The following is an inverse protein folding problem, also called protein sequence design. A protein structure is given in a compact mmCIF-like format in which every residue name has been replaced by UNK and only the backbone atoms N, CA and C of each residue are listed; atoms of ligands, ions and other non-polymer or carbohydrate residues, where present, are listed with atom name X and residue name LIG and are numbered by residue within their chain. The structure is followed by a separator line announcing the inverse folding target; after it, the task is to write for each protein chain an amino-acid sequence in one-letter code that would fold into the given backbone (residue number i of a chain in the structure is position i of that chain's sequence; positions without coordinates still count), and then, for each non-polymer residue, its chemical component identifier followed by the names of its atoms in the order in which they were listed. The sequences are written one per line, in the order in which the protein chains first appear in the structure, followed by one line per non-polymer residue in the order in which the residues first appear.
data_IF_635814968667
#
_entry.id   IF_635814968667
#
_cell.length_a   1.000
_cell.length_b   1.000
_cell.length_c   1.000
_cell.angle_alpha   90.00
_cell.angle_beta   90.00
_cell.angle_gamma   90.00
#
_symmetry.space_group_name_H-M   'P 1'
#
loop_
_entity.id
_entity.type
_entity.pdbx_description
1 polymer ?
#
# COMPACT_ATOMS: atom_id res chain seq x y z
N UNK A 1 6.64 17.74 -16.93
CA UNK A 1 7.16 17.30 -16.09
C UNK A 1 6.50 16.32 -16.28
N UNK A 2 7.04 14.67 -15.47
CA UNK A 2 6.42 13.66 -15.78
C UNK A 2 5.99 13.28 -14.04
N UNK A 3 5.10 12.51 -13.73
CA UNK A 3 4.53 12.30 -12.24
C UNK A 3 5.52 11.25 -11.46
N UNK A 4 5.59 11.31 -10.52
CA UNK A 4 6.46 10.36 -9.28
C UNK A 4 6.26 9.73 -8.46
N UNK A 5 5.13 8.64 -8.77
CA UNK A 5 4.38 8.20 -7.42
C UNK A 5 5.18 7.55 -6.69
N UNK A 6 6.87 7.09 -6.98
CA UNK A 6 7.39 6.29 -6.04
C UNK A 6 7.26 4.87 -6.54
N UNK A 7 8.26 4.18 -5.47
CA UNK A 7 7.15 2.22 -5.53
C UNK A 7 7.23 2.32 -3.76
N UNK A 8 6.81 1.51 -3.54
CA UNK A 8 6.71 1.06 -1.78
C UNK A 8 8.19 0.10 -1.66
N UNK A 9 8.64 -0.37 -2.92
CA UNK A 9 10.10 -1.27 -2.78
C UNK A 9 11.74 -0.60 -2.48
N UNK A 10 11.79 0.42 -1.52
CA UNK A 10 13.07 1.24 -1.75
C UNK A 10 14.23 0.80 -2.48
N UNK A 11 14.32 1.62 -3.09
CA UNK A 11 15.93 1.20 -3.86
C UNK A 11 17.40 1.17 -2.65
N UNK A 12 16.98 1.66 -1.26
CA UNK A 12 17.96 1.70 0.13
C UNK A 12 17.57 0.56 0.29
N UNK A 13 16.95 -0.37 0.30
CA UNK A 13 16.91 -1.60 0.99
C UNK A 13 17.33 -2.56 0.20
N UNK A 14 17.28 -2.46 -1.12
CA UNK A 14 18.01 -3.58 -2.29
C UNK A 14 19.58 -3.21 -2.21
N UNK A 15 19.87 -2.08 -2.20
CA UNK A 15 21.31 -1.71 -2.17
C UNK A 15 21.83 -1.86 -0.50
N UNK A 16 21.41 -1.49 0.73
CA UNK A 16 21.38 -2.18 2.04
C UNK A 16 21.81 -3.99 2.17
N UNK A 17 20.89 -4.54 1.49
CA UNK A 17 20.37 -6.10 1.01
C UNK A 17 21.80 -6.92 0.50
N UNK A 18 22.16 -5.96 -1.03
CA UNK A 18 23.49 -6.23 -1.30
C UNK A 18 24.82 -6.13 -0.74
N UNK A 19 24.80 -5.25 -0.25
CA UNK A 19 25.54 -4.50 0.67
C UNK A 19 26.23 -5.49 2.23
N UNK A 20 25.11 -5.94 2.66
CA UNK A 20 24.99 -6.57 3.56
C UNK A 20 25.38 -8.06 3.28
N UNK A 21 25.20 -8.50 2.19
CA UNK A 21 25.57 -9.84 1.25
C UNK A 21 27.04 -9.66 1.36
N UNK A 22 27.60 -8.70 0.39
CA UNK A 22 29.07 -8.83 0.55
C UNK A 22 29.82 -8.81 1.41
N UNK A 23 29.59 -8.40 2.97
CA UNK A 23 30.32 -7.84 4.11
C UNK A 23 29.72 -9.60 4.76
N UNK A 24 28.83 -10.18 4.38
CA UNK A 24 28.57 -11.69 4.97
C UNK A 24 29.76 -12.81 4.17
N UNK A 25 29.77 -12.68 3.10
CA UNK A 25 30.62 -13.38 2.29
C UNK A 25 32.37 -13.39 2.62
N UNK A 26 32.50 -11.77 2.41
CA UNK A 26 33.83 -11.65 2.96
C UNK A 26 34.26 -12.10 4.19
N UNK A 27 33.09 -11.77 4.99
CA UNK A 27 33.36 -12.57 6.54
C UNK A 27 33.45 -13.64 6.79
N UNK A 28 32.78 -14.76 5.91
CA UNK A 28 33.28 -16.15 5.66
C UNK A 28 34.05 -16.70 5.17
N UNK A 29 34.94 -16.05 4.40
CA UNK A 29 35.84 -16.65 3.45
C UNK A 29 37.37 -16.08 4.81
N UNK A 30 37.25 -14.63 5.34
CA UNK A 30 37.85 -14.56 6.28
C UNK A 30 37.97 -15.47 7.52
N UNK A 31 36.47 -15.88 8.46
CA UNK A 31 36.36 -16.96 9.37
C UNK A 31 37.41 -17.95 9.16
N UNK A 32 36.76 -18.33 7.88
CA UNK A 32 37.48 -20.07 7.29
C UNK A 32 39.25 -19.87 7.39
N UNK A 33 39.74 -18.68 6.77
CA UNK A 33 41.03 -18.26 6.22
C UNK A 33 42.39 -17.77 7.16
N UNK A 34 41.09 -17.37 8.42
CA UNK A 34 41.89 -16.49 9.45
C UNK A 34 42.87 -17.66 10.48
N UNK A 35 44.05 -16.89 10.87
CA UNK A 35 44.82 -17.33 12.06
C UNK A 35 44.25 -17.48 13.40
N UNK A 36 42.88 -17.16 13.20
CA UNK A 36 42.24 -16.75 14.80
C UNK A 36 42.58 -17.85 15.85
N UNK A 37 42.93 -17.87 17.12
CA UNK A 37 42.88 -19.28 17.57
C UNK A 37 41.60 -19.54 18.08
N UNK A 38 40.97 -20.21 17.10
CA UNK A 38 40.00 -20.98 17.06
C UNK A 38 39.98 -22.58 16.26
N UNK A 39 39.13 -23.85 17.04
CA UNK A 39 39.02 -24.76 16.61
C UNK A 39 38.85 -24.53 15.25
N UNK A 40 39.50 -25.74 14.35
CA UNK A 40 38.92 -25.76 12.17
C UNK A 40 37.67 -26.38 12.72
N UNK A 41 36.99 -26.90 13.48
CA UNK A 41 35.04 -27.09 13.18
C UNK A 41 34.53 -25.61 13.47
N UNK A 42 34.98 -24.82 14.48
CA UNK A 42 34.59 -23.59 14.63
C UNK A 42 34.50 -22.70 13.53
N UNK A 43 36.00 -22.84 13.02
CA UNK A 43 36.16 -21.55 11.54
C UNK A 43 35.10 -21.93 10.41
N UNK A 44 34.63 -23.52 10.46
CA UNK A 44 33.73 -23.85 9.25
C UNK A 44 32.36 -23.34 9.76
N UNK A 45 32.27 -23.55 10.59
CA UNK A 45 30.78 -23.37 11.81
C UNK A 45 30.46 -21.92 11.60
N UNK A 46 31.25 -21.10 11.83
CA UNK A 46 31.29 -19.16 11.24
C UNK A 46 31.03 -18.94 10.25
N UNK A 47 32.41 -19.73 9.27
CA UNK A 47 32.20 -19.52 8.00
C UNK A 47 30.58 -20.15 7.20
N UNK A 48 30.38 -20.81 7.52
CA UNK A 48 28.76 -21.75 7.09
C UNK A 48 27.61 -20.46 7.23
N UNK A 49 27.65 -19.93 8.70
CA UNK A 49 26.66 -19.31 9.24
C UNK A 49 26.26 -17.73 8.40
N UNK A 50 27.87 -17.36 8.02
CA UNK A 50 27.83 -15.86 7.11
C UNK A 50 27.66 -16.53 5.73
N UNK A 51 27.85 -17.36 5.84
CA UNK A 51 27.51 -18.00 4.13
C UNK A 51 26.26 -17.78 3.62
N UNK A 52 25.66 -18.55 4.76
CA UNK A 52 24.33 -18.92 4.41
C UNK A 52 23.38 -17.38 4.39
N UNK A 53 23.65 -16.79 5.88
CA UNK A 53 23.41 -15.31 5.30
C UNK A 53 23.55 -14.66 4.44
N UNK A 54 24.46 -14.45 3.98
CA UNK A 54 25.08 -13.73 2.66
C UNK A 54 23.80 -14.14 1.64
N UNK A 55 23.79 -15.65 1.05
CA UNK A 55 23.11 -16.36 0.44
C UNK A 55 21.68 -15.46 0.74
N UNK A 56 20.87 -15.68 2.35
CA UNK A 56 20.02 -15.16 2.38
C UNK A 56 19.60 -13.37 2.30
N UNK A 57 20.52 -12.78 2.31
CA UNK A 57 20.94 -11.41 1.85
C UNK A 57 20.50 -10.99 0.28
N UNK A 58 21.41 -12.23 -1.03
CA UNK A 58 21.47 -11.74 -2.31
C UNK A 58 19.97 -12.48 -2.65
N UNK A 59 18.93 -13.52 -2.03
CA UNK A 59 18.11 -13.78 -2.03
C UNK A 59 16.66 -12.67 -1.89
N UNK A 60 16.90 -11.92 -0.89
CA UNK A 60 15.98 -10.84 -0.32
C UNK A 60 15.93 -9.33 -1.42
N UNK A 61 17.45 -9.84 -1.86
CA UNK A 61 17.44 -8.39 -2.77
C UNK A 61 16.89 -8.89 -3.96
N UNK A 62 17.41 -10.05 -4.77
CA UNK A 62 16.58 -10.51 -6.08
C UNK A 62 15.21 -10.18 -5.99
N UNK A 63 14.38 -10.94 -4.87
CA UNK A 63 12.99 -10.43 -4.81
C UNK A 63 12.71 -8.81 -4.38
N UNK A 64 13.52 -8.43 -3.78
CA UNK A 64 13.19 -7.24 -3.39
C UNK A 64 13.35 -6.08 -5.29
N UNK A 65 14.50 -6.39 -5.84
CA UNK A 65 14.14 -6.13 -7.56
C UNK A 65 13.09 -6.07 -8.46
N UNK A 66 12.80 -8.10 -8.15
CA UNK A 66 11.44 -8.75 -8.67
C UNK A 66 10.06 -7.72 -8.25
N UNK A 67 10.16 -7.58 -7.16
CA UNK A 67 8.96 -6.77 -6.49
C UNK A 67 8.97 -5.39 -6.52
N UNK A 68 9.52 -4.50 -6.94
CA UNK A 68 9.88 -2.99 -7.19
C UNK A 68 9.64 -3.25 -8.72
N UNK A 69 10.07 -4.63 -9.99
CA UNK A 69 9.50 -4.77 -11.81
C UNK A 69 8.69 -4.24 -11.46
N UNK A 70 7.81 -5.67 -10.84
CA UNK A 70 6.27 -6.36 -10.65
C UNK A 70 5.62 -4.69 -10.12
N UNK A 71 5.78 -3.67 -9.04
CA UNK A 71 4.91 -2.72 -8.38
C UNK A 71 5.33 -1.39 -8.97
N UNK A 72 6.37 -1.04 -10.24
CA UNK A 72 6.49 -0.34 -11.10
C UNK A 72 5.27 0.67 -11.53
N UNK A 73 5.46 1.87 -11.64
CA UNK A 73 3.80 2.73 -11.84
C UNK A 73 4.46 2.39 -13.63
N UNK A 74 5.26 2.85 -14.10
CA UNK A 74 5.85 2.85 -15.65
C UNK A 74 6.60 1.30 -15.85
N UNK A 75 6.94 0.40 -15.21
CA UNK A 75 7.44 -0.58 -15.34
C UNK A 75 6.45 -1.62 -16.57
N UNK A 76 7.21 -2.77 -16.61
CA UNK A 76 7.03 -4.10 -17.57
C UNK A 76 5.37 -4.17 -17.04
N UNK A 77 5.09 -4.65 -15.83
CA UNK A 77 3.75 -5.15 -15.40
C UNK A 77 3.04 -4.18 -15.20
N UNK A 78 3.29 -2.70 -14.66
CA UNK A 78 2.36 -1.53 -13.97
C UNK A 78 1.63 -2.39 -12.82
N UNK A 79 1.58 -3.12 -11.90
CA UNK A 79 0.89 -3.62 -11.20
C UNK A 79 0.38 -2.39 -10.10
N UNK A 80 0.57 -1.68 -9.87
CA UNK A 80 0.56 -0.22 -9.24
C UNK A 80 -0.36 0.64 -9.72
N UNK A 81 0.06 0.65 -10.77
CA UNK A 81 -0.93 1.60 -11.65
C UNK A 81 -2.23 0.84 -12.07
N UNK A 82 -2.20 -0.74 -12.25
CA UNK A 82 -3.44 -1.43 -12.86
C UNK A 82 -4.27 -1.29 -11.72
N UNK A 83 -3.73 -1.70 -9.81
CA UNK A 83 -4.54 -1.46 -8.96
C UNK A 83 -5.17 -0.30 -8.29
N UNK A 84 -4.15 0.63 -8.96
CA UNK A 84 -4.89 2.37 -8.78
C UNK A 84 -5.95 2.45 -9.41
N UNK A 85 -6.04 1.98 -10.86
CA UNK A 85 -6.99 2.61 -11.47
C UNK A 85 -8.44 1.97 -11.64
N UNK A 86 -7.52 0.38 -11.29
CA UNK A 86 -8.85 -0.89 -10.64
C UNK A 86 -9.51 0.02 -9.75
N UNK A 87 -8.86 0.34 -8.51
CA UNK A 87 -9.88 1.08 -7.38
C UNK A 87 -10.39 2.44 -8.07
N UNK A 88 -9.92 3.33 -8.39
CA UNK A 88 -10.36 4.64 -9.00
C UNK A 88 -11.56 4.18 -9.72
N UNK A 89 -11.88 3.06 -10.58
CA UNK A 89 -12.88 2.84 -11.09
C UNK A 89 -14.15 2.57 -10.52
N UNK A 90 -14.12 2.16 -9.30
CA UNK A 90 -15.61 2.12 -8.24
C UNK A 90 -16.03 3.34 -7.80
N UNK A 91 -14.95 5.00 -8.16
CA UNK A 91 -15.72 6.22 -7.62
C UNK A 91 -15.74 7.06 -8.78
N UNK A 92 -17.08 7.19 -8.43
CA UNK A 92 -18.17 7.89 -9.03
C UNK A 92 -18.74 9.24 -8.14
N UNK A 93 -18.13 10.13 -8.37
CA UNK A 93 -18.70 11.83 -7.97
C UNK A 93 -19.73 12.08 -8.74
N UNK A 94 -20.92 12.81 -7.65
CA UNK A 94 -21.93 13.24 -8.24
C UNK A 94 -21.01 14.94 -9.09
N UNK A 95 -21.68 15.68 -9.53
CA UNK A 95 -21.32 17.04 -10.22
C UNK A 95 -21.48 17.51 -8.66
N UNK A 96 -20.34 18.69 -8.30
CA UNK A 96 -19.79 19.28 -7.26
C UNK A 96 -19.43 18.58 -6.41
N UNK A 97 -19.44 17.22 -6.67
CA UNK A 97 -19.10 15.91 -5.38
C UNK A 97 -17.98 15.98 -4.95
N UNK A 98 -17.84 15.60 -3.47
CA UNK A 98 -16.67 15.99 -2.91
C UNK A 98 -16.16 14.33 -2.41
N UNK A 99 -14.73 13.89 -2.65
CA UNK A 99 -14.45 12.47 -2.49
C UNK A 99 -13.37 12.66 -1.46
N UNK A 100 -13.26 11.56 -0.66
CA UNK A 100 -11.96 11.11 -0.01
C UNK A 100 -10.52 10.24 0.11
N UNK A 101 -9.68 10.75 -0.33
CA UNK A 101 -8.51 9.20 -0.23
C UNK A 101 -7.87 9.22 1.03
N UNK A 102 -8.03 8.09 2.19
CA UNK A 102 -7.34 8.01 2.81
C UNK A 102 -6.06 7.09 3.09
N UNK A 103 -4.88 7.99 3.38
CA UNK A 103 -3.40 6.95 3.22
C UNK A 103 -3.17 7.10 1.86
N UNK A 104 -3.34 8.77 1.57
CA UNK A 104 -3.05 8.91 -0.18
C UNK A 104 -1.78 8.90 -1.19
N UNK A 105 -0.52 8.87 0.01
CA UNK A 105 1.01 8.84 0.14
C UNK A 105 1.68 9.76 -1.06
N UNK A 106 1.51 9.21 -2.38
CA UNK A 106 1.89 10.05 -3.29
C UNK A 106 1.24 10.24 -4.12
N UNK A 107 -0.46 10.32 -4.01
CA UNK A 107 -1.68 11.39 -4.31
C UNK A 107 -2.11 10.19 -5.57
N UNK A 108 -1.02 9.19 -5.72
CA UNK A 108 -1.96 8.37 -6.96
C UNK A 108 -3.18 8.13 -7.31
N UNK A 109 -4.13 7.48 -6.00
CA UNK A 109 -5.21 7.30 -6.09
C UNK A 109 -6.50 8.22 -6.17
N UNK A 110 -5.66 9.23 -5.30
CA UNK A 110 -6.48 10.69 -5.40
C UNK A 110 -6.56 11.29 -6.33
N UNK A 111 -5.28 11.24 -7.87
CA UNK A 111 -5.45 11.90 -8.64
C UNK A 111 -6.18 10.79 -10.14
N UNK A 112 -6.18 9.64 -9.65
CA UNK A 112 -6.72 8.80 -10.36
C UNK A 112 -8.11 8.89 -10.41
N UNK A 113 -8.77 8.95 -9.14
CA UNK A 113 -10.24 9.81 -8.94
C UNK A 113 -10.65 10.78 -9.50
N UNK A 114 -9.53 11.72 -8.98
CA UNK A 114 -9.93 13.06 -10.03
C UNK A 114 -10.28 12.90 -10.99
N UNK A 115 -9.21 12.46 -11.97
CA UNK A 115 -9.37 12.62 -13.53
C UNK A 115 -10.85 11.49 -13.80
N UNK A 116 -10.70 11.03 -13.59
CA UNK A 116 -12.59 10.32 -13.40
C UNK A 116 -13.56 10.80 -13.34
N UNK A 117 -13.24 12.25 -12.29
CA UNK A 117 -14.64 12.87 -11.74
C UNK A 117 -14.23 14.04 -12.12
N UNK A 118 -14.37 15.27 -13.46
CA UNK A 118 -13.99 16.25 -13.62
C UNK A 118 -14.59 17.31 -12.93
N UNK A 119 -16.11 16.78 -12.96
CA UNK A 119 -17.36 17.42 -12.11
C UNK A 119 -17.45 17.89 -10.51
N UNK A 120 -16.34 16.38 -10.28
CA UNK A 120 -16.16 16.78 -8.84
C UNK A 120 -14.61 17.80 -8.09
N UNK A 121 -14.43 16.66 -6.83
CA UNK A 121 -13.12 17.44 -6.45
C UNK A 121 -12.93 16.27 -5.48
N UNK A 122 -11.26 15.69 -5.16
CA UNK A 122 -10.69 15.01 -4.18
C UNK A 122 -9.26 15.45 -3.98
N UNK A 123 -9.97 15.11 -2.29
CA UNK A 123 -9.53 15.26 -0.79
C UNK A 123 -8.42 14.33 -0.84
N UNK A 124 -6.94 14.23 -0.78
CA UNK A 124 -6.03 12.86 -0.24
C UNK A 124 -5.42 13.73 1.24
N UNK A 125 -5.85 12.46 1.84
CA UNK A 125 -4.89 12.73 3.43
C UNK A 125 -3.79 11.53 3.55
N UNK A 126 -2.75 12.47 4.46
CA UNK A 126 -1.55 10.88 4.69
C UNK A 126 -0.86 11.72 5.97
N UNK A 127 -0.62 10.94 6.74
CA UNK A 127 0.23 11.16 7.88
C UNK A 127 1.62 11.81 7.28
N UNK A 128 2.06 11.10 6.69
CA UNK A 128 3.62 11.52 6.16
C UNK A 128 4.46 11.35 7.00
N UNK A 129 4.70 10.20 7.41
CA UNK A 129 5.44 10.08 9.14
C UNK A 129 7.11 9.92 8.67
N UNK A 130 7.69 9.37 9.06
CA UNK A 130 9.22 9.31 8.81
C UNK A 130 9.35 8.14 8.50
N UNK A 131 8.67 7.12 8.57
CA UNK A 131 8.59 5.76 8.31
C UNK A 131 7.96 5.89 6.72
N UNK A 132 7.26 6.66 6.35
CA UNK A 132 7.43 7.20 4.86
C UNK A 132 7.67 8.15 4.28
N UNK A 133 9.08 8.27 4.46
CA UNK A 133 9.91 9.71 4.68
C UNK A 133 10.25 10.02 2.92
N UNK A 134 9.83 8.91 1.84
CA UNK A 134 9.52 9.24 0.58
C UNK A 134 8.33 10.16 -0.04
N UNK A 135 7.50 9.68 0.78
CA UNK A 135 6.11 10.51 0.07
C UNK A 135 6.29 12.16 0.94
N UNK A 136 5.33 12.64 0.63
CA UNK A 136 5.18 14.36 0.63
C UNK A 136 3.83 14.98 0.55
N UNK A 137 3.13 16.16 1.03
CA UNK A 137 1.93 16.52 0.63
C UNK A 137 2.91 17.37 -1.21
N UNK A 138 3.93 18.11 -0.75
CA UNK A 138 4.71 18.36 -2.14
C UNK A 138 4.69 17.48 -2.95
N UNK A 139 5.28 16.63 -3.04
CA UNK A 139 4.88 15.78 -4.01
C UNK A 139 3.67 15.07 -4.82
N UNK A 140 2.60 15.04 -3.86
CA UNK A 140 1.74 14.89 -4.11
C UNK A 140 1.05 16.13 -4.97
N UNK A 141 1.14 17.29 -4.84
CA UNK A 141 0.90 18.63 -5.32
C UNK A 141 1.89 18.70 -6.76
N UNK A 142 3.06 18.19 -6.73
CA UNK A 142 3.80 18.14 -8.27
C UNK A 142 3.21 16.89 -9.23
N UNK A 143 2.89 15.29 -8.63
CA UNK A 143 2.02 14.45 -9.39
C UNK A 143 0.86 15.48 -9.48
N UNK A 144 -0.06 15.88 -9.02
CA UNK A 144 -1.42 16.18 -10.05
C UNK A 144 -0.83 17.39 -11.01
N UNK A 145 -0.10 18.20 -10.67
CA UNK A 145 0.19 19.16 -11.58
C UNK A 145 1.09 18.72 -12.83
N UNK A 146 1.94 17.68 -12.56
CA UNK A 146 2.35 16.77 -13.88
C UNK A 146 1.26 15.94 -14.74
N UNK A 147 0.67 15.83 -13.98
CA UNK A 147 -0.46 15.01 -14.62
C UNK A 147 -1.87 15.63 -15.24
N UNK A 148 -1.88 17.38 -14.85
CA UNK A 148 -3.06 18.28 -15.39
C UNK A 148 -4.29 18.48 -14.62
N UNK A 149 -4.33 17.94 -13.14
CA UNK A 149 -4.83 17.86 -12.73
C UNK A 149 -5.00 18.76 -11.65
N UNK A 150 -6.20 19.41 -11.62
CA UNK A 150 -6.09 21.20 -10.69
C UNK A 150 -7.22 20.73 -9.44
N UNK A 151 -8.28 19.40 -9.64
CA UNK A 151 -9.51 19.18 -8.79
C UNK A 151 -9.27 18.36 -8.00
N UNK A 152 -8.01 18.98 -7.24
CA UNK A 152 -7.57 17.90 -6.34
C UNK A 152 -7.10 19.02 -4.75
N UNK A 153 -7.16 18.15 -3.64
CA UNK A 153 -6.59 18.80 -2.39
C UNK A 153 -5.30 17.97 -1.46
N UNK A 154 -4.30 18.25 -1.11
CA UNK A 154 -3.71 17.13 0.07
C UNK A 154 -3.51 18.35 1.15
N UNK A 155 -3.92 17.49 2.18
CA UNK A 155 -3.50 17.86 3.52
C UNK A 155 -3.18 16.81 4.60
N UNK A 156 -2.55 17.02 5.89
CA UNK A 156 -2.49 16.37 6.97
C UNK A 156 -3.73 15.31 7.27
N UNK A 157 -3.69 14.08 7.58
CA UNK A 157 -4.41 13.60 8.11
C UNK A 157 -3.77 11.97 8.99
N UNK A 158 -4.94 11.97 9.76
CA UNK A 158 -4.55 10.32 10.76
C UNK A 158 -5.86 9.66 10.00
N UNK A 159 -5.49 8.40 9.67
CA UNK A 159 -6.77 7.48 9.29
C UNK A 159 -7.25 6.47 10.93
N UNK A 160 -6.68 7.05 11.83
CA UNK A 160 -7.50 6.37 13.25
C UNK A 160 -8.64 7.39 13.51
N UNK A 161 -8.41 8.58 13.12
CA UNK A 161 -9.14 9.70 13.28
C UNK A 161 -8.84 11.05 12.51
N UNK A 162 -10.33 11.05 11.60
CA UNK A 162 -10.69 11.58 10.68
C UNK A 162 -11.22 13.06 11.23
N UNK A 163 -10.24 14.40 11.18
CA UNK A 163 -10.59 15.59 11.60
C UNK A 163 -12.21 16.41 10.72
N UNK A 164 -12.70 15.55 10.58
CA UNK A 164 -14.02 15.96 9.42
C UNK A 164 -15.07 15.15 10.15
N UNK A 165 -16.09 16.16 9.58
CA UNK A 165 -17.75 15.90 10.53
C UNK A 165 -17.74 14.64 9.88
N UNK A 166 -19.16 13.96 10.39
CA UNK A 166 -19.98 12.89 10.10
C UNK A 166 -20.46 13.08 8.04
N UNK A 167 -20.54 12.35 7.51
CA UNK A 167 -21.36 12.55 6.59
C UNK A 167 -21.19 14.12 5.56
N UNK A 168 -19.66 13.74 5.62
CA UNK A 168 -18.85 15.06 4.50
C UNK A 168 -18.76 14.48 3.37
N UNK A 169 -18.65 13.40 2.99
CA UNK A 169 -18.06 13.09 1.38
C UNK A 169 -18.80 12.16 0.98
N UNK A 170 -19.18 12.42 -0.58
CA UNK A 170 -19.62 12.12 -1.60
C UNK A 170 -19.22 10.48 -1.29
N UNK A 171 -17.84 10.10 -1.86
CA UNK A 171 -16.87 8.90 -1.84
C UNK A 171 -15.87 8.90 -0.74
N UNK A 172 -15.25 7.69 -0.48
CA UNK A 172 -14.25 7.55 0.38
C UNK A 172 -13.58 6.74 -0.57
N UNK A 173 -12.46 6.66 -0.06
CA UNK A 173 -11.24 5.54 -0.88
C UNK A 173 -10.28 5.48 -0.28
N UNK A 174 -9.71 4.06 -0.23
CA UNK A 174 -7.92 3.70 0.41
C UNK A 174 -7.30 2.60 -0.47
N UNK A 175 -5.70 2.52 -0.28
CA UNK A 175 -5.31 1.92 -0.95
C UNK A 175 -4.27 1.49 -0.27
N UNK A 176 -4.07 -0.07 -0.03
CA UNK A 176 -2.92 -0.53 0.94
C UNK A 176 -2.71 0.24 2.14
N UNK A 177 -3.36 1.06 3.28
CA UNK A 177 -3.54 1.86 4.30
C UNK A 177 -3.06 1.00 5.48
N UNK A 178 -4.16 0.29 5.91
CA UNK A 178 -5.10 -0.12 7.13
C UNK A 178 -4.09 -1.09 7.65
N UNK A 179 -3.80 -1.92 6.60
CA UNK A 179 -2.77 -2.88 7.05
C UNK A 179 -1.44 -2.51 7.82
N UNK A 180 -1.15 -1.49 7.64
CA UNK A 180 0.04 -1.04 8.12
C UNK A 180 0.26 0.19 9.32
N UNK A 181 -1.19 0.22 9.70
CA UNK A 181 -1.28 1.11 10.80
C UNK A 181 -1.44 0.03 12.51
N UNK A 182 -0.29 -0.05 12.81
CA UNK A 182 -0.22 -0.96 13.99
C UNK A 182 -0.85 -0.70 15.41
N UNK A 183 -1.40 -1.71 15.44
CA UNK A 183 -2.48 -1.62 17.53
C UNK A 183 -3.75 -1.23 17.10
N UNK A 184 -4.05 -0.89 15.55
CA UNK A 184 -5.22 -0.45 15.92
C UNK A 184 -6.19 -1.55 14.71
N UNK A 185 -7.25 -1.80 15.61
CA UNK A 185 -8.33 -2.70 14.97
C UNK A 185 -8.51 -1.96 13.93
N UNK A 186 -8.93 -3.07 12.83
CA UNK A 186 -8.90 -2.62 11.48
C UNK A 186 -10.34 -2.80 10.82
N UNK A 187 -11.51 -2.96 11.48
CA UNK A 187 -12.44 -3.09 11.29
C UNK A 187 -12.75 -1.45 12.15
N UNK A 188 -12.42 -0.76 13.14
CA UNK A 188 -13.26 0.64 13.66
C UNK A 188 -12.02 1.67 12.69
N UNK A 189 -11.01 1.29 11.88
CA UNK A 189 -10.65 1.95 11.21
C UNK A 189 -11.17 2.09 9.59
N UNK A 190 -11.68 1.13 9.24
CA UNK A 190 -12.75 1.22 8.34
C UNK A 190 -14.63 1.88 8.64
N UNK A 191 -14.55 1.27 10.02
CA UNK A 191 -15.74 2.56 10.71
C UNK A 191 -15.74 4.11 10.63
N UNK A 192 -14.05 4.02 11.10
CA UNK A 192 -13.95 5.41 10.81
C UNK A 192 -13.71 6.07 9.32
N UNK A 193 -13.50 5.51 8.93
CA UNK A 193 -13.69 6.08 7.15
C UNK A 193 -15.47 6.09 6.68
N UNK A 194 -15.96 5.01 7.31
CA UNK A 194 -17.24 4.84 6.94
C UNK A 194 -17.87 5.89 7.22
N UNK A 195 -17.61 6.45 8.95
CA UNK A 195 -18.54 7.49 9.60
C UNK A 195 -18.44 8.90 8.62
N UNK A 196 -17.36 9.19 8.04
CA UNK A 196 -16.95 10.63 7.30
C UNK A 196 -18.01 10.85 5.61
N UNK A 197 -18.50 9.44 5.27
CA UNK A 197 -19.26 8.81 3.85
C UNK A 197 -20.71 9.13 4.15
N UNK A 198 -21.35 10.74 3.15
CA UNK A 198 -22.38 10.44 3.45
C UNK A 198 -23.44 9.41 2.96
N UNK A 199 -24.89 9.63 3.77
CA UNK A 199 -26.09 8.45 3.12
C UNK A 199 -26.21 8.28 1.39
N UNK A 200 -26.20 7.29 1.20
CA UNK A 200 -26.04 7.32 -0.83
C UNK A 200 -24.45 7.38 -1.11
N UNK A 201 -23.50 7.56 -0.36
CA UNK A 201 -22.07 7.82 -0.88
C UNK A 201 -21.60 6.18 -1.21
N UNK A 202 -20.92 6.25 -1.46
CA UNK A 202 -20.00 5.11 -2.58
C UNK A 202 -18.35 5.22 -1.77
N UNK A 203 -17.63 3.86 -1.31
CA UNK A 203 -16.24 3.44 -1.23
C UNK A 203 -15.98 2.73 -1.95
N UNK A 204 -14.91 2.41 -2.00
CA UNK A 204 -13.80 1.49 -2.25
C UNK A 204 -12.45 1.49 -1.52
N UNK A 205 -12.29 0.48 -0.74
CA UNK A 205 -11.03 0.22 -0.15
C UNK A 205 -10.35 -0.74 -0.38
N UNK A 206 -9.53 -0.94 -0.34
CA UNK A 206 -8.49 -1.86 -0.93
C UNK A 206 -7.57 -2.16 0.11
N UNK A 207 -7.26 -3.96 0.37
CA UNK A 207 -6.07 -3.81 1.54
C UNK A 207 -6.37 -5.68 1.47
N UNK A 208 -4.79 -5.42 2.34
CA UNK A 208 -4.80 -7.09 2.75
C UNK A 208 -5.84 -7.61 4.02
N UNK A 209 -7.14 -7.98 3.17
CA UNK A 209 -8.18 -7.98 4.48
C UNK A 209 -7.86 -9.45 4.88
N UNK A 210 -7.11 -9.90 5.57
CA UNK A 210 -7.11 -11.70 5.81
C UNK A 210 -7.37 -11.15 7.06
N UNK A 211 -8.46 -12.89 7.53
CA UNK A 211 -8.53 -12.91 9.06
C UNK A 211 -7.75 -12.38 10.31
N UNK A 212 -6.70 -12.91 9.86
CA UNK A 212 -5.56 -12.85 11.23
C UNK A 212 -5.32 -11.09 11.12
N UNK A 213 -5.28 -10.17 10.08
CA UNK A 213 -5.66 -8.43 10.18
C UNK A 213 -6.97 -8.11 10.60
N UNK A 214 -7.89 -8.67 10.30
CA UNK A 214 -9.23 -8.02 10.14
C UNK A 214 -10.15 -8.20 10.81
N UNK A 215 -10.31 -10.08 10.95
CA UNK A 215 -11.09 -11.04 11.78
C UNK A 215 -12.26 -11.14 11.03
N UNK A 216 -13.33 -11.22 11.52
CA UNK A 216 -14.51 -11.46 10.57
C UNK A 216 -14.51 -10.91 10.04
N UNK A 217 -14.46 -10.33 8.76
CA UNK A 217 -15.50 -9.64 7.63
C UNK A 217 -16.64 -10.10 7.02
N UNK A 218 -17.52 -10.96 6.85
CA UNK A 218 -18.72 -11.69 6.47
C UNK A 218 -19.67 -10.45 7.77
N UNK A 219 -19.27 -10.90 9.18
CA UNK A 219 -19.95 -10.65 10.34
C UNK A 219 -19.70 -8.80 10.06
N UNK A 220 -18.63 -8.30 9.71
CA UNK A 220 -18.58 -6.60 9.39
C UNK A 220 -19.36 -6.43 8.40
N UNK A 221 -19.73 -7.00 7.49
CA UNK A 221 -20.46 -6.59 5.93
C UNK A 221 -22.23 -7.38 6.75
N UNK A 222 -22.05 -8.11 7.57
CA UNK A 222 -23.81 -7.92 7.91
C UNK A 222 -23.92 -7.20 9.08
N UNK A 223 -23.35 -6.33 9.61
CA UNK A 223 -23.09 -5.38 10.51
C UNK A 223 -23.69 -3.63 9.21
N UNK A 224 -22.67 -3.72 8.87
CA UNK A 224 -23.08 -2.50 7.84
C UNK A 224 -24.60 -2.67 7.17
N UNK A 225 -24.86 -3.50 6.60
CA UNK A 225 -26.19 -3.71 6.36
C UNK A 225 -27.50 -3.29 7.36
N UNK A 226 -27.08 -4.09 8.78
CA UNK A 226 -27.90 -3.80 9.93
C UNK A 226 -27.81 -2.55 9.80
N UNK A 227 -26.83 -1.95 9.75
CA UNK A 227 -26.91 -0.12 9.84
C UNK A 227 -27.47 0.62 9.03
N UNK A 228 -27.98 -0.21 7.78
CA UNK A 228 -28.48 0.52 6.56
C UNK A 228 -27.53 0.83 5.38
N UNK A 229 -26.88 0.28 5.50
CA UNK A 229 -25.86 0.14 4.07
C UNK A 229 -26.63 -0.65 3.25
N UNK A 230 -26.58 0.22 1.37
CA UNK A 230 -27.50 -0.28 0.48
C UNK A 230 -26.83 -1.67 0.11
N UNK A 231 -25.28 -1.29 0.01
CA UNK A 231 -24.53 -2.74 -0.69
C UNK A 231 -23.26 -2.14 0.32
N UNK A 232 -22.79 -3.62 0.21
CA UNK A 232 -21.42 -3.84 1.08
C UNK A 232 -21.16 -5.67 0.83
N UNK A 233 -20.00 -5.41 -0.08
CA UNK A 233 -19.68 -6.65 -0.64
C UNK A 233 -17.73 -6.72 -0.68
N UNK A 234 -16.84 -7.78 -0.71
CA UNK A 234 -15.47 -7.97 -0.91
C UNK A 234 -15.26 -8.43 -1.99
N UNK A 235 -14.56 -8.26 -2.65
CA UNK A 235 -14.05 -8.70 -4.06
C UNK A 235 -12.64 -9.00 -3.99
N UNK A 236 -12.28 -10.38 -3.77
CA UNK A 236 -10.71 -10.65 -3.97
C UNK A 236 -10.20 -10.18 -5.36
N UNK A 237 -9.32 -9.46 -5.17
CA UNK A 237 -8.54 -8.92 -5.71
C UNK A 237 -7.16 -9.51 -6.81
N UNK A 238 -6.28 -10.69 -5.80
CA UNK A 238 -5.29 -11.41 -6.08
C UNK A 238 -5.86 -12.94 -7.05
N UNK A 239 -6.95 -12.64 -7.38
CA UNK A 239 -7.69 -13.92 -8.46
C UNK A 239 -7.76 -13.85 -10.02
N UNK A 240 -7.06 -12.78 -10.42
CA UNK A 240 -7.33 -12.78 -11.81
C UNK A 240 -7.71 -11.13 -11.42
N UNK A 241 -8.44 -10.18 -11.01
CA UNK A 241 -8.96 -8.68 -11.01
C UNK A 241 -7.86 -8.06 -11.13
N UNK A 242 -6.93 -8.11 -10.43
CA UNK A 242 -5.84 -7.29 -10.14
C UNK A 242 -4.39 -7.57 -10.46
N UNK A 243 -4.04 -8.75 -10.28
CA UNK A 243 -3.28 -9.71 -10.20
C UNK A 243 -3.83 -11.04 -10.25
N UNK A 244 -2.76 -12.02 -11.05
CA UNK A 244 -3.15 -13.56 -10.88
C UNK A 244 -2.69 -13.95 -9.91
N UNK A 245 -3.29 -15.18 -9.51
CA UNK A 245 -2.95 -15.79 -7.95
C UNK A 245 -1.46 -16.12 -7.92
N UNK A 246 -0.88 -16.26 -8.97
CA UNK A 246 1.05 -16.35 -8.78
C UNK A 246 1.68 -15.37 -8.11
N UNK A 247 1.22 -14.14 -8.74
CA UNK A 247 1.52 -12.82 -8.62
C UNK A 247 1.20 -12.45 -7.16
N UNK A 248 0.19 -12.95 -6.58
CA UNK A 248 -0.58 -12.40 -5.32
C UNK A 248 0.40 -13.45 -4.25
N UNK A 249 1.21 -14.35 -4.81
CA UNK A 249 1.58 -15.62 -3.48
C UNK A 249 3.16 -15.15 -3.37
N UNK A 250 4.16 -14.85 -4.94
CA UNK A 250 5.10 -14.19 -4.88
C UNK A 250 5.45 -12.87 -4.13
N UNK A 251 4.23 -11.60 -4.42
CA UNK A 251 4.45 -10.92 -3.85
C UNK A 251 3.70 -10.90 -2.66
N UNK A 252 3.40 -11.11 -1.47
CA UNK A 252 2.38 -11.91 -0.57
C UNK A 252 1.30 -10.70 -0.73
N UNK A 253 0.64 -10.64 -1.08
CA UNK A 253 -0.83 -10.02 -1.53
C UNK A 253 -1.96 -10.95 -1.85
N UNK A 254 -1.60 -12.40 -1.63
CA UNK A 254 -2.76 -12.87 -1.36
C UNK A 254 -4.02 -12.33 -1.12
N UNK A 255 -4.36 -12.50 0.74
CA UNK A 255 -4.99 -11.43 0.84
C UNK A 255 -5.34 -10.17 0.38
N UNK A 256 -5.39 -9.64 -1.11
CA UNK A 256 -5.58 -8.52 -1.61
C UNK A 256 -6.98 -8.43 -1.51
N UNK A 257 -8.02 -7.30 -0.88
CA UNK A 257 -9.25 -7.63 -1.31
C UNK A 257 -9.74 -5.90 -1.51
N UNK A 258 -10.84 -5.64 -2.12
CA UNK A 258 -11.38 -4.63 -2.58
C UNK A 258 -12.80 -4.86 -1.74
N UNK A 259 -13.28 -3.64 -0.20
CA UNK A 259 -13.99 -3.71 -0.11
C UNK A 259 -15.15 -2.42 -1.16
N UNK A 260 -15.61 -2.47 -1.39
CA UNK A 260 -16.92 -1.58 -2.04
C UNK A 260 -18.63 -1.67 -1.53
N UNK A 261 -18.67 -0.58 -1.89
CA UNK A 261 -20.38 -0.54 -1.74
C UNK A 261 -20.83 1.22 -1.35
N UNK A 262 -22.22 1.32 -1.00
CA UNK A 262 -22.83 2.29 -0.65
C UNK A 262 -23.49 2.26 0.46
N UNK A 263 -23.33 3.57 1.48
CA UNK A 263 -23.75 3.84 2.70
C UNK A 263 -25.31 4.55 2.14
#
# INVERSE_FOLDING_TARGET
MKPDYRNWMPRGMIVGLGTAAGVLAAGSAVAVRSRLPMGRTAKHLVGAALGLGAVGCLAGAAWSLYAREMFSYEGGRQLSRQIIEGVASYIELPEGGVGLDVGCGSGALTIACAKRNPQGRMVGIDRWGVEYASYSRKLCERNAQAEGVDNVAFQKGDARHLDFPDETFDAVTSNYVYHNVMGADKQALLRETLRVLKKGGIFAIHDLMEPSRYGDMDDFLRKLREEGFQEARLLPTADGTFMTRGEGKRLFLSGSTLLVGRK
#
